data_IF_349756814608
#
_entry.id   IF_349756814608
#
_cell.length_a   1.000
_cell.length_b   1.000
_cell.length_c   1.000
_cell.angle_alpha   90.00
_cell.angle_beta   90.00
_cell.angle_gamma   90.00
#
_symmetry.space_group_name_H-M   'P 1'
#
loop_
_entity.id
_entity.type
_entity.pdbx_description
1 polymer ?
#
# COMPACT_ATOMS: atom_id res chain seq x y z
N UNK A 1 4.59 5.17 -2.05
CA UNK A 1 2.80 5.03 -1.23
C UNK A 1 2.77 6.17 -0.45
N UNK A 2 3.33 7.17 0.14
CA UNK A 2 3.18 8.34 0.52
C UNK A 2 2.69 9.39 -0.79
N UNK A 3 3.57 9.48 -1.83
CA UNK A 3 3.70 10.71 -3.01
C UNK A 3 1.90 9.97 -3.50
N UNK A 4 1.28 8.88 -3.41
CA UNK A 4 0.24 8.15 -3.85
C UNK A 4 -1.22 8.40 -2.79
N UNK A 5 -0.60 9.42 -1.50
CA UNK A 5 -1.84 9.95 -0.83
C UNK A 5 -2.11 8.40 0.49
N UNK A 6 -0.63 7.65 0.46
CA UNK A 6 -0.91 6.51 1.23
C UNK A 6 -0.61 6.70 2.55
N UNK A 7 -0.65 6.47 3.29
CA UNK A 7 0.05 6.96 5.07
C UNK A 7 -0.11 5.55 5.62
N UNK A 8 1.38 5.54 5.76
CA UNK A 8 2.17 4.71 6.77
C UNK A 8 1.01 4.00 8.21
N UNK A 9 0.67 2.97 8.34
CA UNK A 9 0.74 2.65 10.11
C UNK A 9 1.60 1.38 10.47
N UNK A 10 2.36 1.96 11.07
CA UNK A 10 3.42 0.89 11.60
C UNK A 10 3.23 0.62 13.69
N UNK A 11 2.45 -0.37 14.12
CA UNK A 11 2.15 -0.59 15.45
C UNK A 11 3.54 -0.67 16.35
N UNK A 12 3.48 0.20 17.10
CA UNK A 12 4.73 0.69 17.91
C UNK A 12 5.46 -0.48 18.85
N UNK A 13 5.13 -1.91 18.62
CA UNK A 13 5.99 -2.96 19.17
C UNK A 13 5.26 -4.27 18.71
N UNK A 14 6.29 -5.28 18.17
CA UNK A 14 5.49 -6.97 17.38
C UNK A 14 5.24 -6.53 16.53
N UNK A 15 4.96 -5.96 15.26
CA UNK A 15 4.50 -6.22 13.69
C UNK A 15 6.03 -6.73 12.91
N UNK A 16 5.71 -7.41 12.61
CA UNK A 16 6.67 -7.76 11.37
C UNK A 16 5.89 -6.94 9.80
N UNK A 17 4.71 -6.51 9.82
CA UNK A 17 4.54 -6.00 8.71
C UNK A 17 4.58 -4.30 8.87
N UNK A 18 4.09 -3.58 7.96
CA UNK A 18 3.87 -2.40 7.56
C UNK A 18 2.00 -2.53 6.87
N UNK A 19 1.35 -1.54 7.59
CA UNK A 19 -0.17 -1.39 7.05
C UNK A 19 0.15 0.25 5.74
N UNK A 20 -0.47 0.27 4.87
CA UNK A 20 -0.53 1.68 4.20
C UNK A 20 -2.23 1.78 4.08
N UNK A 21 -2.94 2.99 4.36
CA UNK A 21 -3.92 3.20 4.26
C UNK A 21 -4.21 4.84 3.55
N UNK A 22 -4.79 4.82 2.65
CA UNK A 22 -5.65 5.91 2.18
C UNK A 22 -7.17 5.84 2.15
N UNK A 23 -7.49 7.12 2.75
CA UNK A 23 -9.03 7.60 2.96
C UNK A 23 -9.66 7.07 1.40
N UNK A 24 -10.78 5.82 1.63
CA UNK A 24 -11.61 5.31 0.31
C UNK A 24 -11.22 4.31 -0.05
N UNK A 25 -9.92 4.19 -0.34
CA UNK A 25 -8.98 3.10 -0.85
C UNK A 25 -8.56 1.96 0.10
N UNK A 26 -8.63 0.59 -0.41
CA UNK A 26 -8.15 -0.55 0.58
C UNK A 26 -6.64 -0.57 1.26
N UNK A 27 -6.67 -0.93 2.02
CA UNK A 27 -5.49 -1.10 2.89
C UNK A 27 -4.06 -1.93 2.14
N UNK A 28 -3.28 -1.58 2.10
CA UNK A 28 -1.87 -2.36 1.70
C UNK A 28 -1.14 -3.17 2.37
N UNK A 29 -0.97 -3.90 2.67
CA UNK A 29 -0.09 -4.98 3.92
C UNK A 29 0.95 -5.51 3.87
N UNK A 30 2.77 -4.83 4.01
CA UNK A 30 3.77 -5.01 3.10
C UNK A 30 4.48 -5.89 4.04
N UNK A 31 5.32 -6.85 4.49
CA UNK A 31 6.28 -7.35 5.23
C UNK A 31 7.36 -6.25 5.30
N UNK A 32 7.54 -6.30 7.13
CA UNK A 32 9.14 -5.62 7.02
C UNK A 32 10.55 -6.32 6.87
N UNK A 33 10.26 -7.57 6.78
CA UNK A 33 11.44 -8.93 6.85
C UNK A 33 11.76 -8.84 5.10
N UNK A 34 12.91 -8.18 4.99
CA UNK A 34 14.07 -7.70 3.84
C UNK A 34 14.53 -9.50 3.61
N UNK A 35 15.14 -9.95 2.46
CA UNK A 35 14.37 -9.23 1.25
C UNK A 35 13.01 -9.54 0.68
N UNK A 36 12.25 -8.17 0.73
CA UNK A 36 11.14 -8.12 0.13
C UNK A 36 10.82 -8.74 -0.83
N UNK A 37 9.86 -9.82 -0.99
CA UNK A 37 10.21 -10.76 -2.40
C UNK A 37 8.92 -9.53 -3.44
N UNK A 38 9.91 -9.79 -5.21
CA UNK A 38 8.81 -9.39 -5.63
C UNK A 38 7.60 -9.45 -5.89
N UNK A 39 7.24 -10.33 -5.66
CA UNK A 39 5.75 -10.41 -6.04
C UNK A 39 4.78 -9.39 -5.03
N UNK A 40 5.62 -9.11 -3.82
CA UNK A 40 4.71 -7.78 -2.82
C UNK A 40 5.17 -6.67 -3.75
N UNK A 41 5.91 -6.39 -3.93
CA UNK A 41 6.01 -5.09 -5.41
C UNK A 41 5.27 -4.87 -6.17
N UNK A 42 5.09 -6.24 -6.62
CA UNK A 42 4.49 -6.43 -8.00
C UNK A 42 2.90 -6.08 -7.75
N UNK A 43 2.58 -6.68 -6.83
CA UNK A 43 1.26 -6.66 -6.23
C UNK A 43 0.76 -4.83 -5.80
N UNK A 44 1.48 -4.49 -4.96
CA UNK A 44 1.56 -2.79 -4.35
C UNK A 44 1.12 -1.96 -5.56
N UNK A 45 1.87 -2.76 -6.62
CA UNK A 45 2.37 -1.60 -7.77
C UNK A 45 1.03 -1.31 -8.51
N UNK A 46 0.12 -3.25 -8.45
CA UNK A 46 -1.37 -2.93 -9.79
C UNK A 46 -2.06 -2.49 -8.46
N UNK A 47 -2.01 -2.62 -7.42
CA UNK A 47 -3.45 -1.73 -6.55
C UNK A 47 -3.25 -0.32 -7.06
N UNK A 48 -1.96 0.43 -6.50
CA UNK A 48 -1.79 1.85 -6.54
C UNK A 48 -1.91 2.61 -8.12
N UNK A 49 -1.81 1.74 -9.04
CA UNK A 49 -1.84 1.83 -10.65
C UNK A 49 -3.68 1.63 -11.03
N UNK A 50 -3.89 0.61 -10.45
CA UNK A 50 -5.01 0.65 -10.80
C UNK A 50 -6.42 1.66 -9.90
N UNK A 51 -5.98 2.21 -8.51
CA UNK A 51 -6.61 3.03 -8.23
C UNK A 51 -6.47 4.50 -8.64
N UNK A 52 -5.33 5.00 -9.01
CA UNK A 52 -4.67 5.74 -10.06
C UNK A 52 -5.69 6.46 -11.06
N UNK A 53 -6.07 5.08 -11.44
CA UNK A 53 -6.77 4.98 -12.78
C UNK A 53 -7.86 4.70 -12.54
N UNK A 54 -8.43 4.64 -11.10
CA UNK A 54 -10.28 4.34 -11.25
C UNK A 54 -11.04 6.01 -10.48
N UNK A 55 -9.54 6.27 -10.31
CA UNK A 55 -10.32 8.28 -9.55
C UNK A 55 -10.56 8.31 -10.56
N UNK A 56 -9.51 8.66 -12.21
CA UNK A 56 -10.81 9.08 -13.25
C UNK A 56 -11.84 9.02 -13.90
N UNK A 57 -12.50 7.86 -13.12
CA UNK A 57 -14.02 7.87 -14.02
C UNK A 57 -15.08 8.17 -13.14
N UNK A 58 -15.17 8.81 -12.00
CA UNK A 58 -16.14 9.04 -11.05
C UNK A 58 -16.04 11.15 -11.35
N UNK A 59 -15.86 11.24 -13.10
CA UNK A 59 -16.36 12.83 -13.22
C UNK A 59 -18.03 12.88 -13.52
#
# INVERSE_FOLDING_TARGET
>A
MESYGYEMNAPRSGSSHYTFRKQGCMPVTIPKHEPIKKVYVEMVRQIVESEAKNDEDAE
#
